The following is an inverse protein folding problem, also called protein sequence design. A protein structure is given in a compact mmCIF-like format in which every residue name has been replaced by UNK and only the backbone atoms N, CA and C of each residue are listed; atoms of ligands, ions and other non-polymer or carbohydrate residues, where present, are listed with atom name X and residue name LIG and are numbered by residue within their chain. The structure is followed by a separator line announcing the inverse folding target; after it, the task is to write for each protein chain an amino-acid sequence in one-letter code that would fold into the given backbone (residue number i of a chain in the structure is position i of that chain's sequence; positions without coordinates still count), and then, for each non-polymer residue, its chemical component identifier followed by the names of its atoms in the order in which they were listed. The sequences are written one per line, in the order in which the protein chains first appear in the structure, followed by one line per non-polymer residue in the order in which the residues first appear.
data_IF_682098913244
#
_entry.id   IF_682098913244
#
_cell.length_a   1.000
_cell.length_b   1.000
_cell.length_c   1.000
_cell.angle_alpha   90.00
_cell.angle_beta   90.00
_cell.angle_gamma   90.00
#
_symmetry.space_group_name_H-M   'P 1'
#
loop_
_entity.id
_entity.type
_entity.pdbx_description
1 polymer ?
#
# COMPACT_ATOMS: atom_id res chain seq x y z
N UNK A 1 4.81 1.01 -4.61
CA UNK A 1 5.09 0.93 -5.99
C UNK A 1 4.03 0.16 -6.71
N UNK A 2 3.13 1.15 -8.02
CA UNK A 2 2.57 0.13 -9.03
C UNK A 2 3.63 -0.06 -9.90
N UNK A 3 3.32 -1.10 -10.94
CA UNK A 3 4.07 -1.29 -12.20
C UNK A 3 3.18 -0.91 -13.03
N UNK A 4 3.55 -0.22 -13.95
CA UNK A 4 2.75 0.21 -15.41
C UNK A 4 3.46 0.16 -16.26
N UNK A 5 3.20 0.26 -17.34
CA UNK A 5 3.71 -0.22 -18.60
C UNK A 5 3.85 1.06 -19.71
N UNK A 6 5.00 1.68 -20.16
CA UNK A 6 5.21 2.67 -21.58
C UNK A 6 4.28 2.00 -22.82
N UNK A 7 4.23 3.15 -23.31
CA UNK A 7 3.65 2.45 -25.04
C UNK A 7 4.76 1.60 -25.74
N UNK A 8 5.94 1.86 -25.72
CA UNK A 8 7.28 1.63 -26.04
C UNK A 8 7.47 -0.55 -25.89
N UNK A 9 6.35 -0.93 -25.29
CA UNK A 9 6.50 -1.56 -24.16
C UNK A 9 7.18 -1.92 -22.70
N UNK A 10 7.91 -1.05 -22.65
CA UNK A 10 8.68 -1.30 -21.14
C UNK A 10 8.08 -0.70 -20.26
N UNK A 11 8.39 -2.35 -19.23
CA UNK A 11 7.14 -1.71 -17.70
C UNK A 11 8.43 -0.98 -16.80
N UNK A 12 7.86 0.04 -15.92
CA UNK A 12 8.42 0.73 -14.60
C UNK A 12 7.50 0.73 -13.72
N UNK A 13 7.79 0.93 -12.68
CA UNK A 13 7.80 0.71 -11.15
C UNK A 13 7.61 2.76 -11.05
N UNK A 14 6.75 3.01 -10.41
CA UNK A 14 6.25 3.96 -9.91
C UNK A 14 5.49 4.19 -8.58
N UNK A 15 5.78 5.70 -8.01
CA UNK A 15 5.48 5.57 -6.53
C UNK A 15 3.76 5.83 -6.43
N UNK A 16 2.92 5.65 -6.58
CA UNK A 16 1.51 6.06 -6.83
C UNK A 16 1.26 7.30 -6.16
N UNK A 17 1.80 7.48 -4.78
CA UNK A 17 1.47 8.88 -3.98
C UNK A 17 2.17 10.09 -4.48
N UNK A 18 2.89 9.74 -5.33
CA UNK A 18 4.01 11.18 -6.27
C UNK A 18 2.86 11.97 -7.44
N UNK A 19 1.98 10.67 -8.03
CA UNK A 19 0.89 11.17 -9.21
C UNK A 19 0.16 12.35 -8.77
N UNK A 20 0.52 13.71 -9.14
CA UNK A 20 -0.71 14.60 -9.28
C UNK A 20 -1.63 14.69 -10.29
N UNK A 21 -1.45 14.45 -11.60
CA UNK A 21 -3.04 14.33 -11.87
C UNK A 21 -2.53 13.01 -13.16
N UNK A 22 -3.48 12.71 -13.58
CA UNK A 22 -3.92 11.18 -14.30
C UNK A 22 -4.70 11.96 -15.49
N UNK A 23 -4.53 11.82 -16.66
CA UNK A 23 -5.40 12.48 -17.74
C UNK A 23 -5.13 11.64 -19.09
N UNK A 24 -6.59 11.51 -19.71
CA UNK A 24 -6.71 10.57 -20.82
C UNK A 24 -7.12 11.45 -22.27
N UNK A 25 -6.17 11.15 -22.96
CA UNK A 25 -6.28 12.18 -24.37
C UNK A 25 -5.02 11.82 -25.59
N UNK A 26 -5.08 11.05 -26.83
CA UNK A 26 -5.72 9.86 -26.73
C UNK A 26 -5.18 8.76 -25.65
N UNK A 27 -4.33 8.37 -25.11
CA UNK A 27 -3.55 7.77 -24.45
C UNK A 27 -3.73 8.70 -22.72
N UNK A 28 -3.37 7.74 -21.99
CA UNK A 28 -3.15 8.04 -20.40
C UNK A 28 -2.10 8.67 -20.11
N UNK A 29 -1.98 9.92 -19.68
CA UNK A 29 -0.34 10.30 -19.51
C UNK A 29 -0.84 10.60 -17.81
N UNK A 30 0.09 10.69 -16.71
CA UNK A 30 0.76 10.57 -15.67
C UNK A 30 1.72 11.80 -15.73
N UNK A 31 1.39 12.79 -14.45
CA UNK A 31 1.86 13.52 -14.39
C UNK A 31 2.71 13.53 -12.89
N UNK A 32 4.07 13.58 -12.46
CA UNK A 32 3.80 13.50 -11.57
C UNK A 32 4.48 15.26 -10.61
N UNK A 33 4.18 14.70 -9.25
CA UNK A 33 4.56 15.98 -8.47
C UNK A 33 5.60 16.73 -8.92
N UNK A 34 7.04 16.17 -9.39
CA UNK A 34 8.41 17.25 -9.79
C UNK A 34 7.99 17.43 -11.07
N UNK A 35 7.13 17.35 -11.94
CA UNK A 35 6.88 17.34 -13.45
C UNK A 35 7.31 16.66 -14.60
N UNK A 36 7.42 15.42 -13.79
CA UNK A 36 7.87 14.37 -14.63
C UNK A 36 6.45 13.63 -15.07
N UNK A 37 6.80 13.21 -16.72
CA UNK A 37 5.34 13.03 -17.33
C UNK A 37 5.79 11.91 -17.83
N UNK A 38 4.84 10.45 -17.64
CA UNK A 38 4.60 9.27 -18.52
C UNK A 38 3.58 9.03 -19.14
N UNK A 39 3.62 8.45 -20.17
CA UNK A 39 2.35 7.98 -21.13
C UNK A 39 2.30 6.19 -20.95
N UNK A 40 1.52 6.12 -20.68
CA UNK A 40 1.01 4.61 -20.19
C UNK A 40 0.22 3.80 -21.37
N UNK A 41 0.35 2.53 -21.28
CA UNK A 41 -0.74 1.76 -22.19
C UNK A 41 -2.17 1.48 -21.75
N UNK A 42 -2.26 1.61 -19.94
CA UNK A 42 -2.79 1.41 -19.26
C UNK A 42 -3.96 2.51 -19.03
N UNK A 43 -5.04 1.94 -18.96
CA UNK A 43 -6.66 3.16 -18.63
C UNK A 43 -6.32 3.91 -17.50
N UNK A 44 -7.01 5.46 -17.60
CA UNK A 44 -7.44 6.15 -16.34
C UNK A 44 -7.99 5.26 -15.54
N UNK A 45 -8.60 4.46 -15.60
CA UNK A 45 -9.22 3.63 -14.81
C UNK A 45 -8.55 2.50 -14.03
N UNK A 46 -7.68 1.73 -14.70
CA UNK A 46 -6.71 0.72 -14.67
C UNK A 46 -5.60 1.01 -13.61
N UNK A 47 -5.37 2.43 -13.88
CA UNK A 47 -4.45 2.99 -13.21
C UNK A 47 -5.05 3.50 -11.74
N UNK A 48 -6.31 3.83 -11.96
CA UNK A 48 -6.81 4.53 -10.38
C UNK A 48 -6.87 3.09 -9.60
N UNK A 49 -7.83 2.28 -9.84
CA UNK A 49 -7.88 0.69 -9.36
C UNK A 49 -6.32 0.50 -9.06
N UNK A 50 -5.38 0.57 -9.46
CA UNK A 50 -3.79 0.13 -9.09
C UNK A 50 -3.79 0.74 -7.75
N UNK A 51 -3.52 2.20 -7.47
CA UNK A 51 -3.54 3.08 -6.72
C UNK A 51 -4.31 2.71 -5.51
N UNK A 52 -5.33 2.25 -5.42
CA UNK A 52 -6.55 2.05 -4.77
C UNK A 52 -6.24 0.60 -4.38
N UNK A 53 -5.56 -0.52 -4.78
CA UNK A 53 -5.35 -1.71 -4.54
C UNK A 53 -3.67 -1.29 -3.66
N UNK A 54 -3.00 -0.64 -4.12
CA UNK A 54 -1.36 -0.70 -3.67
C UNK A 54 -1.57 -0.16 -2.28
N UNK A 55 -2.44 0.94 -1.86
CA UNK A 55 -3.29 1.91 -0.72
C UNK A 55 -3.77 0.37 0.23
N UNK A 56 -4.87 -0.26 -0.25
CA UNK A 56 -5.29 -1.26 0.38
C UNK A 56 -4.48 -1.85 1.10
N UNK A 57 -3.32 -2.67 0.39
CA UNK A 57 -2.56 -3.63 0.59
C UNK A 57 -1.42 -3.68 1.65
N UNK A 58 -0.87 -1.81 1.45
CA UNK A 58 -0.14 -1.66 2.33
C UNK A 58 -0.86 -1.49 4.06
N UNK A 59 -2.06 -1.00 3.71
CA UNK A 59 -3.03 -0.70 5.00
C UNK A 59 -3.12 -2.31 5.74
N UNK A 60 -3.54 -3.42 4.87
CA UNK A 60 -3.68 -4.37 5.26
C UNK A 60 -2.65 -5.31 5.77
N UNK A 61 -1.65 -4.87 5.04
CA UNK A 61 -0.41 -5.31 5.87
C UNK A 61 -0.17 -4.85 7.66
N UNK A 62 0.16 -3.37 7.00
CA UNK A 62 0.34 -3.20 8.40
C UNK A 62 -0.73 -3.17 9.37
N UNK A 63 -1.85 -3.66 9.18
CA UNK A 63 -3.06 -3.79 9.97
C UNK A 63 -2.74 -5.27 10.89
N UNK A 64 -2.50 -6.20 9.85
CA UNK A 64 -1.87 -7.54 9.97
C UNK A 64 -0.70 -7.49 11.45
N UNK A 65 0.18 -6.79 10.97
CA UNK A 65 1.44 -6.89 11.81
C UNK A 65 0.85 -6.15 12.94
N UNK A 66 -0.10 -5.35 12.93
CA UNK A 66 -0.34 -4.89 14.57
C UNK A 66 -1.47 -5.75 15.27
N UNK A 67 -2.19 -6.67 14.70
CA UNK A 67 -2.93 -7.24 15.09
C UNK A 67 -1.83 -8.74 15.69
N UNK A 68 -1.17 -9.16 15.08
CA UNK A 68 -0.12 -9.88 15.24
C UNK A 68 0.60 -9.48 16.61
N UNK A 69 1.11 -8.05 16.49
CA UNK A 69 1.61 -7.85 17.98
C UNK A 69 0.92 -7.21 18.85
N UNK A 70 -0.02 -7.41 19.16
CA UNK A 70 -1.19 -7.01 20.24
C UNK A 70 -1.35 -9.08 20.74
N UNK A 71 -1.22 -9.93 20.23
CA UNK A 71 -1.33 -11.07 20.67
C UNK A 71 -0.37 -11.88 21.44
N UNK A 72 0.92 -11.31 21.00
CA UNK A 72 2.58 -11.45 21.68
C UNK A 72 2.20 -10.82 23.09
N UNK A 73 1.69 -9.58 23.12
CA UNK A 73 1.60 -9.10 24.46
C UNK A 73 0.77 -9.25 25.46
N UNK A 74 -0.04 -9.84 25.09
CA UNK A 74 -1.55 -10.11 25.79
C UNK A 74 -0.58 -11.75 26.23
N UNK A 75 -0.27 -12.14 25.86
CA UNK A 75 0.12 -13.72 25.90
C UNK A 75 1.47 -13.80 27.58
N UNK A 76 2.43 -12.65 27.61
CA UNK A 76 3.19 -11.98 28.57
C UNK A 76 2.32 -11.62 29.37
N UNK A 77 1.37 -11.15 29.28
CA UNK A 77 0.67 -10.35 30.43
C UNK A 77 -0.21 -11.27 31.35
N UNK A 78 -0.84 -12.19 30.47
CA UNK A 78 -1.61 -13.11 31.37
C UNK A 78 -0.80 -13.78 32.25
N UNK A 79 0.39 -14.71 31.88
CA UNK A 79 1.42 -15.54 32.58
C UNK A 79 2.02 -14.80 34.08
N UNK A 80 1.91 -13.25 34.64
CA UNK A 80 2.08 -12.70 35.40
C UNK A 80 1.15 -12.76 36.70
N UNK A 81 0.22 -13.07 36.17
CA UNK A 81 -1.38 -12.48 37.22
C UNK A 81 -1.95 -13.82 37.91
N UNK A 82 -1.42 -15.09 37.34
CA UNK A 82 -1.86 -15.98 38.04
C UNK A 82 -0.74 -16.74 39.27
N UNK A 83 -0.48 -15.78 40.22
CA UNK A 83 -0.35 -16.04 41.98
C UNK A 83 -1.30 -16.11 42.30
N UNK A 84 -1.98 -17.29 43.32
CA UNK A 84 -3.23 -16.86 44.02
C UNK A 84 -2.31 -17.10 45.65
N UNK A 85 -2.83 -15.56 46.14
CA UNK A 85 -2.63 -15.75 47.65
C UNK A 85 -2.93 -16.93 48.68
N UNK A 86 -2.18 -17.40 49.57
CA UNK A 86 -2.05 -18.58 50.41
C UNK A 86 -0.86 -18.90 50.88
N UNK A 87 -0.18 -19.38 51.76
CA UNK A 87 -1.03 -19.23 53.22
C UNK A 87 0.29 -19.07 54.24
N UNK A 88 -0.34 -18.66 55.82
CA UNK A 88 0.13 -18.48 56.68
C UNK A 88 1.63 -17.34 56.86
#
# INVERSE_FOLDING_TARGET
MIVLTRLNRHRFAVNPDLVERIQASPDTTLTLVDGATFVVAETMDVVIQSIVEFRARVLATALGHAAASGSASQSASTAAAAAPEGER
#
